data_IF_731108621802
#
_entry.id   IF_731108621802
#
_cell.length_a   1.000
_cell.length_b   1.000
_cell.length_c   1.000
_cell.angle_alpha   90.00
_cell.angle_beta   90.00
_cell.angle_gamma   90.00
#
_symmetry.space_group_name_H-M   'P 1'
#
loop_
_entity.id
_entity.type
_entity.pdbx_description
1 polymer ?
#
# COMPACT_ATOMS: atom_id res chain seq x y z
N UNK A 1 9.24 18.63 7.17
CA UNK A 1 8.81 18.35 7.30
C UNK A 1 8.36 17.43 7.80
N UNK A 2 8.57 17.16 6.69
CA UNK A 2 8.11 16.52 6.50
C UNK A 2 7.43 15.57 6.89
N UNK A 3 7.68 15.17 7.45
CA UNK A 3 6.97 14.14 7.34
C UNK A 3 6.35 13.68 6.92
N UNK A 4 6.26 13.13 6.09
CA UNK A 4 6.00 12.82 4.98
C UNK A 4 5.63 11.50 5.55
N UNK A 5 3.71 11.00 5.73
CA UNK A 5 3.84 9.60 5.43
C UNK A 5 4.25 8.99 3.75
N UNK A 6 4.35 7.57 4.09
CA UNK A 6 4.69 7.20 2.82
C UNK A 6 3.27 6.23 2.22
N UNK A 7 3.38 5.99 0.60
CA UNK A 7 2.10 5.84 0.30
C UNK A 7 2.34 5.02 -0.89
N UNK A 8 1.53 3.98 -0.74
CA UNK A 8 1.63 3.11 -2.04
C UNK A 8 0.31 2.92 -2.36
N UNK A 9 0.89 2.90 -3.92
CA UNK A 9 -0.15 2.45 -4.66
C UNK A 9 -0.22 1.56 -5.47
N UNK A 10 -1.65 0.06 -5.15
CA UNK A 10 -1.88 -0.81 -5.87
C UNK A 10 -2.62 -0.48 -7.35
N UNK A 11 -1.83 -0.54 -8.42
CA UNK A 11 -2.53 -0.50 -9.46
C UNK A 11 -2.31 -1.59 -10.36
N UNK A 12 -3.43 -1.35 -11.31
CA UNK A 12 -3.44 -2.42 -12.26
C UNK A 12 -1.96 -2.23 -13.69
N UNK A 13 -1.14 -3.20 -14.18
CA UNK A 13 -0.47 -3.00 -15.35
C UNK A 13 -0.61 -3.87 -16.08
N UNK A 14 -0.13 -3.98 -17.24
CA UNK A 14 -0.44 -4.56 -18.28
C UNK A 14 -0.03 -5.85 -18.21
N UNK A 15 0.78 -6.74 -16.91
CA UNK A 15 0.97 -7.93 -16.55
C UNK A 15 0.33 -8.39 -15.59
N UNK A 16 -0.83 -7.23 -15.05
CA UNK A 16 -1.24 -7.48 -13.70
C UNK A 16 -1.18 -6.85 -12.99
N UNK A 17 -0.97 -6.65 -11.64
CA UNK A 17 -0.81 -5.68 -10.48
C UNK A 17 0.37 -5.17 -9.97
N UNK A 18 0.87 -4.31 -9.50
CA UNK A 18 1.88 -3.77 -8.95
C UNK A 18 1.23 -2.85 -7.63
N UNK A 19 2.03 -3.15 -6.68
CA UNK A 19 2.11 -2.24 -5.55
C UNK A 19 3.43 -1.39 -5.53
N UNK A 20 3.37 -0.18 -5.45
CA UNK A 20 4.45 1.15 -6.06
C UNK A 20 4.41 1.88 -4.67
N UNK A 21 5.88 2.58 -4.33
CA UNK A 21 6.01 3.19 -3.51
C UNK A 21 5.53 4.64 -3.90
N UNK A 22 5.04 5.80 -3.33
CA UNK A 22 4.72 7.26 -4.13
C UNK A 22 5.82 7.91 -4.67
N UNK A 23 6.74 8.43 -5.35
CA UNK A 23 7.68 8.59 -5.63
C UNK A 23 8.71 7.76 -6.36
N UNK A 24 8.77 6.46 -5.76
CA UNK A 24 9.81 5.81 -6.19
C UNK A 24 9.20 5.01 -7.64
N UNK A 25 10.47 4.88 -8.16
CA UNK A 25 10.90 4.12 -9.49
C UNK A 25 10.40 2.99 -10.12
N UNK A 26 10.27 2.03 -8.87
CA UNK A 26 9.94 0.45 -8.99
C UNK A 26 9.09 0.50 -8.39
N UNK A 27 7.89 -0.77 -8.61
CA UNK A 27 7.14 -1.34 -7.84
C UNK A 27 8.10 -2.24 -7.30
N UNK A 28 7.40 -2.29 -5.60
CA UNK A 28 8.11 -2.81 -4.41
C UNK A 28 7.08 -4.68 -4.44
N UNK A 29 6.13 -4.50 -4.73
CA UNK A 29 5.17 -5.76 -5.50
C UNK A 29 4.98 -5.75 -6.25
N UNK A 30 5.03 -7.16 -7.41
CA UNK A 30 4.24 -7.32 -8.48
C UNK A 30 3.26 -8.62 -7.90
N UNK A 31 2.34 -8.92 -9.04
CA UNK A 31 1.56 -9.94 -8.96
C UNK A 31 0.79 -9.98 -9.98
N UNK A 32 -0.19 -11.55 -10.34
CA UNK A 32 -1.27 -11.45 -11.41
C UNK A 32 -2.27 -10.66 -10.68
N UNK A 33 -2.58 -11.02 -9.80
CA UNK A 33 -3.82 -10.35 -9.16
C UNK A 33 -3.83 -9.35 -8.36
N UNK A 34 -4.64 -8.15 -8.25
CA UNK A 34 -4.99 -7.45 -6.95
C UNK A 34 -4.85 -8.20 -5.84
N UNK A 35 -5.72 -9.02 -5.71
CA UNK A 35 -5.46 -9.84 -4.41
C UNK A 35 -3.99 -9.81 -3.43
N UNK A 36 -3.69 -10.54 -4.30
CA UNK A 36 -2.25 -10.70 -3.95
C UNK A 36 -1.01 -10.05 -3.74
N UNK A 37 -1.08 -8.81 -4.79
CA UNK A 37 -0.45 -7.77 -4.66
C UNK A 37 -1.06 -6.66 -3.71
N UNK A 38 -2.00 -6.63 -3.48
CA UNK A 38 -2.78 -5.75 -2.23
C UNK A 38 -2.50 -6.60 -1.11
N UNK A 39 -2.28 -7.48 -0.86
CA UNK A 39 -2.05 -8.24 0.56
C UNK A 39 -0.83 -8.43 0.83
N UNK A 40 0.45 -7.95 0.07
CA UNK A 40 1.63 -8.01 -0.02
C UNK A 40 1.95 -6.45 0.22
N UNK A 41 1.46 -5.41 -0.18
CA UNK A 41 1.50 -4.07 -0.17
C UNK A 41 1.86 -4.04 1.27
N UNK A 42 -0.07 -3.99 1.70
CA UNK A 42 -0.50 -3.78 2.91
C UNK A 42 0.54 -4.23 4.03
N UNK A 43 1.20 -5.38 3.83
CA UNK A 43 2.46 -6.25 5.16
C UNK A 43 3.17 -5.24 4.95
N UNK A 44 3.86 -4.64 3.98
CA UNK A 44 4.72 -3.60 3.67
C UNK A 44 4.93 -2.41 4.59
N UNK A 45 3.88 -1.96 4.47
CA UNK A 45 3.16 -0.71 5.25
C UNK A 45 3.13 -1.01 6.29
N UNK A 46 2.33 -2.14 6.63
CA UNK A 46 2.35 -2.27 8.18
C UNK A 46 3.48 -2.45 8.82
N UNK A 47 4.37 -2.95 8.37
CA UNK A 47 5.55 -3.07 8.58
C UNK A 47 6.79 -1.96 8.59
N UNK A 48 6.53 -0.42 8.10
CA UNK A 48 7.11 0.14 8.14
C UNK A 48 6.05 0.85 8.84
N UNK A 49 4.79 1.18 9.35
CA UNK A 49 4.48 2.21 10.07
C UNK A 49 4.41 3.30 9.38
N UNK A 50 3.26 4.03 9.84
CA UNK A 50 3.16 5.99 9.55
C UNK A 50 2.98 5.73 7.60
N UNK A 51 2.00 4.65 7.34
CA UNK A 51 2.27 4.21 5.66
C UNK A 51 0.62 4.41 5.36
N UNK A 52 0.60 4.50 4.27
CA UNK A 52 -0.99 4.49 3.57
C UNK A 52 -0.69 3.37 2.29
N UNK A 53 -1.99 2.82 1.73
CA UNK A 53 -2.00 2.16 0.78
C UNK A 53 -3.36 2.41 -0.02
N UNK A 54 -3.29 3.02 -1.10
CA UNK A 54 -4.10 3.78 -2.31
C UNK A 54 -4.73 2.87 -3.07
N UNK A 55 -5.99 2.36 -3.11
CA UNK A 55 -6.17 0.83 -3.96
C UNK A 55 -6.68 1.70 -4.96
N UNK A 56 -5.76 1.25 -6.15
CA UNK A 56 -6.93 1.74 -7.27
C UNK A 56 -7.42 0.91 -8.12
N UNK A 57 -8.47 1.04 -8.67
CA UNK A 57 -9.18 0.14 -9.87
C UNK A 57 -8.63 0.25 -10.96
N UNK A 58 -9.06 -1.48 -11.82
CA UNK A 58 -8.41 -1.59 -13.01
C UNK A 58 -8.47 -0.43 -14.16
N UNK A 59 -9.78 0.70 -13.87
CA UNK A 59 -9.20 1.84 -14.63
C UNK A 59 -8.58 3.24 -14.24
N UNK A 60 -7.71 3.14 -12.80
CA UNK A 60 -6.74 3.56 -12.68
C UNK A 60 -7.16 4.65 -11.30
N UNK A 61 -8.63 4.82 -11.11
CA UNK A 61 -9.77 5.39 -10.37
C UNK A 61 -9.26 4.87 -8.56
N UNK A 62 -9.29 5.27 -7.61
CA UNK A 62 -8.98 5.40 -6.31
C UNK A 62 -10.34 4.79 -6.08
N UNK A 63 -10.40 3.71 -5.50
CA UNK A 63 -11.22 2.87 -4.59
C UNK A 63 -11.35 2.83 -3.30
N UNK A 64 -10.12 2.50 -2.97
CA UNK A 64 -10.26 3.24 -1.52
C UNK A 64 -8.44 3.76 -1.00
N UNK A 65 -8.57 4.04 0.36
CA UNK A 65 -7.20 3.89 0.93
C UNK A 65 -7.45 3.43 2.29
N UNK A 66 -6.35 3.09 2.76
CA UNK A 66 -6.21 2.45 4.02
C UNK A 66 -4.95 2.86 4.45
N UNK A 67 -4.97 3.11 5.96
CA UNK A 67 -4.50 4.04 6.71
C UNK A 67 -4.01 3.18 7.54
N UNK A 68 -2.47 3.03 7.94
CA UNK A 68 -1.94 2.16 8.70
C UNK A 68 -0.38 2.99 9.45
N UNK A 69 -1.08 4.01 10.74
CA UNK A 69 -0.33 4.72 11.42
C UNK A 69 0.66 3.52 12.54
N UNK A 70 1.91 4.20 13.08
CA UNK A 70 3.09 4.00 13.26
C UNK A 70 2.78 2.88 14.52
N UNK A 71 3.46 2.04 14.63
CA UNK A 71 2.99 0.91 15.70
C UNK A 71 2.83 1.43 17.21
N UNK A 72 3.64 2.16 17.38
CA UNK A 72 3.01 2.51 18.87
C UNK A 72 1.83 1.88 18.97
N UNK A 73 0.92 1.78 18.07
CA UNK A 73 -0.34 1.75 19.05
C UNK A 73 -0.61 0.46 19.55
N UNK A 74 -0.70 0.35 20.49
CA UNK A 74 -0.39 -1.05 21.24
C UNK A 74 -2.06 -1.53 21.17
N UNK A 75 -2.12 -1.03 21.18
CA UNK A 75 -2.76 -2.41 21.52
C UNK A 75 -3.07 -2.80 21.27
N UNK A 76 -3.34 -3.61 21.31
CA UNK A 76 -3.91 -4.26 21.09
C UNK A 76 -4.76 -4.81 21.25
N UNK A 77 -4.77 -4.60 21.16
CA UNK A 77 -5.86 -5.50 21.29
C UNK A 77 -6.47 -5.84 20.99
N UNK A 78 -6.28 -6.09 21.41
CA UNK A 78 -6.95 -6.30 21.29
C UNK A 78 -6.64 -7.03 21.17
N UNK A 79 -6.88 -6.55 21.25
CA UNK A 79 -7.01 -6.77 21.20
C UNK A 79 -6.99 -6.92 20.85
#
# INVERSE_FOLDING_TARGET
MSKTRKAYHVTKTDEGWQGKKEGGDRASVTGGTKEEVLKRTIEIAKKQGDSSVVIHKHDGKIQEERTYPKSSDPFPPEG
#
